data_IF_707943541161
#
_entry.id   IF_707943541161
#
_cell.length_a   1.000
_cell.length_b   1.000
_cell.length_c   1.000
_cell.angle_alpha   90.00
_cell.angle_beta   90.00
_cell.angle_gamma   90.00
#
_symmetry.space_group_name_H-M   'P 1'
#
loop_
_entity.id
_entity.type
_entity.pdbx_description
1 polymer ?
#
# COMPACT_ATOMS: atom_id res chain seq x y z
N UNK A 1 9.98 6.99 28.63
CA UNK A 1 8.74 6.54 29.20
C UNK A 1 7.60 7.03 28.11
N UNK A 2 6.69 5.74 28.33
CA UNK A 2 6.00 5.73 27.07
C UNK A 2 4.48 5.46 28.04
N UNK A 3 3.39 5.71 27.35
CA UNK A 3 2.14 5.51 28.22
C UNK A 3 1.27 4.59 26.98
N UNK A 4 0.32 3.16 27.93
CA UNK A 4 -0.35 2.63 27.20
C UNK A 4 -1.99 3.09 27.52
N UNK A 5 -2.75 3.50 26.83
CA UNK A 5 -4.16 3.56 27.14
C UNK A 5 -5.00 2.70 26.43
N UNK A 6 -5.98 1.98 27.14
CA UNK A 6 -6.84 1.11 26.38
C UNK A 6 -7.91 1.31 27.27
N UNK A 7 -9.18 0.86 26.71
CA UNK A 7 -10.50 0.99 27.03
C UNK A 7 -10.54 -0.74 26.39
N UNK A 8 -9.94 -1.72 27.06
CA UNK A 8 -9.98 -3.35 26.81
C UNK A 8 -10.68 -4.15 25.27
N UNK A 9 -10.55 -2.97 24.37
CA UNK A 9 -10.79 -3.34 23.17
C UNK A 9 -9.68 -2.56 21.91
N UNK A 10 -9.06 -1.76 22.03
CA UNK A 10 -8.06 -0.79 21.54
C UNK A 10 -6.73 -0.09 22.40
N UNK A 11 -5.75 -0.41 22.14
CA UNK A 11 -4.63 -0.22 23.24
C UNK A 11 -4.01 0.71 22.17
N UNK A 12 -3.51 2.28 22.77
CA UNK A 12 -2.75 3.20 22.07
C UNK A 12 -1.51 3.48 22.94
N UNK A 13 -0.34 3.13 22.23
CA UNK A 13 1.04 3.71 23.04
C UNK A 13 1.62 5.02 22.52
N UNK A 14 2.04 5.88 23.39
CA UNK A 14 1.92 7.32 23.17
C UNK A 14 3.88 7.43 23.83
N UNK A 15 4.29 7.92 23.36
CA UNK A 15 5.56 8.14 23.79
C UNK A 15 5.23 9.39 24.95
N UNK A 16 5.18 9.41 25.87
CA UNK A 16 4.65 10.68 26.76
C UNK A 16 5.52 11.73 27.05
N UNK A 17 6.88 11.34 26.77
CA UNK A 17 8.03 12.36 27.13
C UNK A 17 8.29 13.32 26.11
N UNK A 18 7.73 13.29 24.65
CA UNK A 18 7.71 14.02 23.52
C UNK A 18 6.93 15.05 23.69
N UNK A 19 8.06 16.30 23.24
CA UNK A 19 7.23 17.69 23.32
C UNK A 19 6.43 18.32 21.87
N UNK A 20 5.30 17.33 21.75
CA UNK A 20 4.13 17.42 20.26
C UNK A 20 3.09 17.37 21.44
N UNK A 21 2.00 17.78 20.51
CA UNK A 21 0.17 17.47 20.88
C UNK A 21 0.13 16.18 21.11
N UNK A 22 -0.74 15.92 21.96
CA UNK A 22 -1.01 14.36 22.53
C UNK A 22 -1.53 13.32 20.94
N UNK A 23 -2.03 13.92 19.84
CA UNK A 23 -2.15 12.65 18.66
C UNK A 23 -1.20 12.51 18.13
N UNK A 24 -0.12 13.64 17.96
CA UNK A 24 1.11 13.30 17.66
C UNK A 24 2.50 12.60 18.12
N UNK A 25 1.54 12.20 19.83
CA UNK A 25 3.10 11.05 20.52
C UNK A 25 2.72 9.99 20.14
N UNK A 26 1.26 9.62 19.60
CA UNK A 26 0.84 8.30 19.29
C UNK A 26 1.83 7.28 18.13
N UNK A 27 2.49 6.33 18.76
CA UNK A 27 3.81 5.54 18.62
C UNK A 27 2.23 4.65 17.77
N UNK A 28 1.80 3.43 18.00
CA UNK A 28 0.74 3.00 17.14
C UNK A 28 -0.53 2.43 18.04
N UNK A 29 -1.30 1.59 17.32
CA UNK A 29 -2.43 1.50 17.85
C UNK A 29 -2.82 -0.17 17.82
N UNK A 30 -3.03 -0.66 18.17
CA UNK A 30 -3.58 -2.22 18.32
C UNK A 30 -5.09 -2.26 18.29
N UNK A 31 -5.59 -2.57 17.50
CA UNK A 31 -7.47 -2.79 18.00
C UNK A 31 -7.95 -4.13 18.14
N UNK A 32 -8.17 -4.82 19.00
CA UNK A 32 -9.05 -5.97 18.76
C UNK A 32 -10.51 -6.03 18.21
N UNK A 33 -11.35 -4.86 17.67
CA UNK A 33 -12.50 -4.88 17.38
C UNK A 33 -12.42 -5.68 16.39
N UNK A 34 -13.04 -6.35 14.87
CA UNK A 34 -13.01 -7.32 14.00
C UNK A 34 -13.58 -6.07 13.07
N UNK A 35 -14.34 -4.77 13.18
CA UNK A 35 -14.63 -3.86 12.19
C UNK A 35 -13.26 -2.54 11.92
N UNK A 36 -12.64 -2.72 13.34
CA UNK A 36 -12.03 -1.76 12.98
C UNK A 36 -10.41 -2.46 12.84
N UNK A 37 -10.21 -3.72 12.69
CA UNK A 37 -8.64 -4.65 11.75
C UNK A 37 -9.46 -5.23 10.65
N UNK A 38 -9.67 -4.27 10.37
CA UNK A 38 -10.39 -4.95 8.85
C UNK A 38 -8.98 -5.14 7.56
N UNK A 39 -8.76 -6.52 7.97
CA UNK A 39 -7.67 -6.96 6.62
C UNK A 39 -6.49 -7.85 7.77
N UNK A 40 -6.26 -7.39 9.17
CA UNK A 40 -5.32 -8.34 9.91
C UNK A 40 -5.95 -9.63 10.84
N UNK A 41 -4.82 -10.45 10.50
CA UNK A 41 -5.45 -11.54 11.14
C UNK A 41 -4.88 -11.72 12.95
N UNK A 42 -5.52 -12.35 13.20
CA UNK A 42 -5.42 -12.95 14.55
C UNK A 42 -4.02 -12.77 15.12
N UNK A 43 -3.30 -13.83 14.47
CA UNK A 43 -2.23 -13.78 14.88
C UNK A 43 -1.18 -12.40 14.50
N UNK A 44 -1.52 -11.69 13.40
CA UNK A 44 -1.03 -9.89 13.68
C UNK A 44 -1.34 -9.30 14.57
N UNK A 45 -2.37 -9.41 14.90
CA UNK A 45 -2.82 -8.41 16.07
C UNK A 45 -1.78 -9.22 17.40
N UNK A 46 -1.83 -10.44 17.56
CA UNK A 46 -1.30 -11.01 18.41
C UNK A 46 0.17 -10.63 18.45
N UNK A 47 1.06 -10.76 17.45
CA UNK A 47 2.25 -10.21 17.17
C UNK A 47 2.22 -8.68 17.32
N UNK A 48 1.71 -7.89 17.04
CA UNK A 48 1.33 -6.65 17.65
C UNK A 48 1.47 -6.37 19.50
N UNK A 49 0.58 -7.42 19.67
CA UNK A 49 0.16 -7.03 21.37
C UNK A 49 1.05 -7.91 21.93
N UNK A 50 2.55 -8.72 21.64
CA UNK A 50 3.37 -8.99 21.74
C UNK A 50 4.35 -8.24 22.11
N UNK A 51 3.91 -6.69 21.71
CA UNK A 51 5.08 -6.02 21.80
C UNK A 51 5.03 -5.30 23.72
N UNK A 52 3.98 -5.98 24.01
CA UNK A 52 3.55 -5.59 25.54
C UNK A 52 3.97 -6.56 26.58
N UNK A 53 4.84 -7.72 26.26
CA UNK A 53 4.97 -8.49 26.49
C UNK A 53 6.00 -8.31 27.43
N UNK A 54 6.27 -8.91 28.98
CA UNK A 54 7.17 -8.67 29.73
C UNK A 54 8.47 -8.63 29.45
N UNK A 55 8.87 -9.50 28.19
CA UNK A 55 10.24 -9.88 27.76
C UNK A 55 10.45 -9.01 26.83
N UNK A 56 9.59 -8.30 25.60
CA UNK A 56 9.66 -7.08 24.89
C UNK A 56 10.03 -5.42 26.15
N UNK A 57 9.45 -5.63 27.43
CA UNK A 57 9.28 -4.87 28.19
C UNK A 57 10.90 -4.45 28.81
N UNK A 58 11.26 -5.45 28.98
CA UNK A 58 12.25 -5.59 29.71
C UNK A 58 13.79 -5.34 28.22
N UNK A 59 13.73 -6.20 26.94
CA UNK A 59 14.43 -5.48 26.21
C UNK A 59 14.64 -4.29 25.65
N UNK A 60 13.48 -3.26 25.93
CA UNK A 60 13.09 -1.92 25.24
C UNK A 60 12.98 -1.72 24.02
N UNK A 61 12.26 -2.95 23.69
CA UNK A 61 11.81 -2.94 22.39
C UNK A 61 10.97 -1.44 22.13
N UNK A 62 9.51 -1.39 22.84
CA UNK A 62 8.88 -0.13 22.83
C UNK A 62 10.01 1.25 23.04
N UNK A 63 11.19 1.23 23.92
CA UNK A 63 11.33 2.42 23.79
C UNK A 63 12.69 2.84 22.36
N UNK A 64 13.13 2.13 21.57
CA UNK A 64 13.99 1.91 20.28
C UNK A 64 12.81 2.46 19.41
N UNK A 65 11.67 1.63 18.93
CA UNK A 65 11.01 1.77 18.35
C UNK A 65 10.18 3.48 18.22
N UNK A 66 10.32 3.81 19.64
CA UNK A 66 9.86 5.15 19.77
C UNK A 66 10.61 5.81 19.26
N UNK A 67 11.82 5.88 19.55
CA UNK A 67 12.67 6.40 19.16
C UNK A 67 12.67 6.77 17.92
N UNK A 68 12.77 5.44 17.16
CA UNK A 68 12.66 5.79 15.71
C UNK A 68 11.80 6.28 15.07
N UNK A 69 10.37 6.07 15.25
CA UNK A 69 9.38 6.18 14.88
C UNK A 69 9.51 7.96 15.03
N UNK A 70 9.62 8.53 15.84
CA UNK A 70 9.63 9.92 16.27
C UNK A 70 11.02 11.32 15.75
N UNK A 71 12.31 10.23 15.89
CA UNK A 71 13.44 10.35 14.76
C UNK A 71 12.96 10.91 13.72
N UNK A 72 12.68 9.60 12.82
CA UNK A 72 12.10 9.15 11.54
C UNK A 72 11.10 10.62 11.05
N UNK A 73 9.99 10.87 11.78
CA UNK A 73 9.11 11.91 11.79
C UNK A 73 9.49 12.93 11.44
N UNK A 74 10.47 13.62 12.37
CA UNK A 74 11.01 14.61 12.80
C UNK A 74 12.07 14.88 11.18
N UNK A 75 12.77 13.82 10.96
CA UNK A 75 13.42 13.85 9.83
C UNK A 75 12.77 14.08 8.48
N UNK A 76 11.57 13.39 8.28
CA UNK A 76 10.53 13.51 7.22
C UNK A 76 9.86 14.88 7.04
N UNK A 77 9.99 14.99 8.16
CA UNK A 77 8.83 16.52 8.26
C UNK A 77 10.12 17.57 7.92
N UNK A 78 11.36 17.57 8.35
CA UNK A 78 11.98 18.40 8.15
C UNK A 78 12.74 18.77 6.41
N UNK A 79 12.32 16.99 5.92
CA UNK A 79 12.56 17.23 4.71
C UNK A 79 11.60 17.66 3.97
N UNK A 80 10.67 16.99 4.01
CA UNK A 80 9.58 18.12 3.48
C UNK A 80 8.87 19.63 2.91
N UNK A 81 9.87 20.19 4.65
CA UNK A 81 9.82 21.33 4.87
C UNK A 81 11.36 21.81 3.54
N UNK A 82 11.93 21.51 4.06
CA UNK A 82 12.92 21.54 2.77
C UNK A 82 12.74 21.16 1.30
N UNK A 83 11.88 20.36 0.88
CA UNK A 83 11.45 19.70 -0.19
C UNK A 83 10.41 21.28 -0.78
N UNK A 84 9.87 21.65 -0.10
CA UNK A 84 8.39 22.50 -0.32
C UNK A 84 9.20 23.88 -0.51
N UNK A 85 10.36 24.58 -0.18
CA UNK A 85 10.70 25.89 -0.06
C UNK A 85 12.72 25.25 -0.55
N UNK A 86 12.97 24.68 -1.11
CA UNK A 86 14.43 24.30 -1.39
C UNK A 86 15.47 25.19 -1.50
N UNK A 87 16.07 25.48 -0.31
CA UNK A 87 17.41 26.11 -0.34
C UNK A 87 18.00 26.48 -2.04
N UNK A 88 19.22 27.51 -2.17
CA UNK A 88 19.95 27.39 -2.92
C UNK A 88 21.13 26.42 -3.22
N UNK A 89 21.41 25.67 -2.04
CA UNK A 89 22.37 24.92 -1.75
C UNK A 89 21.85 23.32 -1.96
N UNK A 90 20.33 23.09 -1.91
CA UNK A 90 19.84 21.73 -2.30
C UNK A 90 19.70 22.11 -3.23
N UNK A 91 19.54 22.51 -4.28
CA UNK A 91 19.27 22.57 -5.57
C UNK A 91 20.36 22.83 -6.65
N UNK A 92 21.52 23.14 -6.06
CA UNK A 92 23.03 22.77 -6.39
C UNK A 92 23.43 21.66 -6.24
N UNK A 93 22.99 21.04 -5.07
CA UNK A 93 23.32 19.60 -4.71
C UNK A 93 22.75 18.76 -5.90
N UNK A 94 21.38 19.21 -5.61
CA UNK A 94 20.46 18.10 -7.01
C UNK A 94 20.92 18.31 -8.18
N UNK A 95 21.58 19.17 -9.07
CA UNK A 95 22.21 19.86 -9.74
C UNK A 95 23.39 18.99 -9.94
N UNK A 96 24.22 19.22 -9.08
CA UNK A 96 25.62 18.67 -9.36
C UNK A 96 25.50 16.97 -9.00
N UNK A 97 24.55 16.33 -8.69
CA UNK A 97 24.29 14.66 -8.51
C UNK A 97 23.62 14.80 -9.45
N UNK A 98 22.99 15.17 -10.72
CA UNK A 98 21.91 14.78 -11.70
C UNK A 98 22.66 14.74 -13.31
N UNK A 99 24.21 15.07 -12.82
CA UNK A 99 25.14 15.12 -14.18
C UNK A 99 24.51 15.80 -15.65
N UNK A 100 23.41 16.21 -15.60
CA UNK A 100 22.59 16.71 -16.62
C UNK A 100 22.77 18.18 -16.75
N UNK A 101 23.83 19.17 -17.03
CA UNK A 101 24.09 20.38 -17.02
C UNK A 101 22.94 21.47 -17.88
N UNK A 102 21.59 20.53 -18.23
CA UNK A 102 20.68 21.28 -18.81
C UNK A 102 19.40 21.44 -18.22
N UNK A 103 19.81 21.27 -16.72
CA UNK A 103 18.55 21.54 -15.57
C UNK A 103 18.87 22.66 -14.74
N UNK A 104 17.65 23.64 -15.49
CA UNK A 104 18.07 25.09 -14.72
C UNK A 104 16.98 25.06 -13.25
N UNK A 105 17.56 25.76 -12.40
CA UNK A 105 17.01 25.81 -11.17
C UNK A 105 16.10 25.81 -10.69
N UNK A 106 15.31 26.58 -11.53
CA UNK A 106 13.80 26.86 -11.59
C UNK A 106 13.19 25.29 -12.20
N UNK A 107 13.20 24.81 -13.50
CA UNK A 107 13.01 23.10 -12.77
C UNK A 107 13.14 22.27 -12.44
N UNK A 108 14.18 22.46 -11.44
CA UNK A 108 14.36 21.60 -10.50
C UNK A 108 13.86 22.19 -9.11
N UNK A 109 13.06 23.55 -8.79
CA UNK A 109 12.37 23.87 -7.84
C UNK A 109 10.93 23.49 -7.86
N UNK A 110 10.77 23.21 -9.30
CA UNK A 110 9.29 23.36 -9.53
C UNK A 110 8.79 21.85 -9.87
N UNK A 111 10.04 20.63 -9.61
CA UNK A 111 9.83 19.96 -9.68
C UNK A 111 9.46 19.05 -8.53
N UNK A 112 10.84 19.68 -7.70
CA UNK A 112 10.95 19.26 -5.96
C UNK A 112 9.28 19.61 -5.00
N UNK A 113 8.85 20.61 -5.52
CA UNK A 113 7.60 21.39 -5.28
C UNK A 113 6.21 20.03 -5.96
N UNK A 114 6.48 19.92 -6.97
CA UNK A 114 5.27 18.73 -7.20
C UNK A 114 5.56 17.50 -6.50
N UNK A 115 6.56 17.31 -6.25
CA UNK A 115 6.95 15.89 -5.84
C UNK A 115 6.42 15.79 -4.34
N UNK A 116 6.72 17.09 -3.77
CA UNK A 116 6.54 17.44 -2.39
C UNK A 116 4.67 17.63 -2.20
N UNK A 117 3.81 18.48 -3.17
CA UNK A 117 2.59 19.05 -3.37
C UNK A 117 1.50 17.88 -3.24
N UNK A 118 2.25 16.88 -3.55
CA UNK A 118 1.29 15.48 -3.45
C UNK A 118 1.26 14.78 -2.34
N UNK A 119 1.78 15.68 -1.20
CA UNK A 119 2.60 15.01 0.02
C UNK A 119 1.07 16.05 1.12
N UNK A 120 0.15 16.74 0.67
CA UNK A 120 -0.82 17.27 1.58
C UNK A 120 -1.92 16.16 2.14
N UNK A 121 -1.84 15.45 3.29
CA UNK A 121 -2.82 14.83 3.57
C UNK A 121 -4.08 15.70 4.19
N UNK A 122 -5.20 15.41 3.74
CA UNK A 122 -6.37 15.72 4.39
C UNK A 122 -7.01 17.60 3.73
N UNK A 123 -8.28 17.20 2.94
CA UNK A 123 -9.05 17.85 2.24
C UNK A 123 -9.87 17.31 1.54
N UNK A 124 -11.02 17.10 2.27
CA UNK A 124 -12.15 16.13 0.90
C UNK A 124 -12.73 17.56 0.54
N UNK A 125 -13.08 17.32 -1.34
CA UNK A 125 -13.61 18.46 -1.64
C UNK A 125 -14.78 18.82 -0.96
N UNK A 126 -15.55 19.77 -0.95
CA UNK A 126 -16.84 20.39 -0.47
C UNK A 126 -17.30 20.74 -1.74
N UNK A 127 -18.55 20.40 -2.20
CA UNK A 127 -19.20 21.37 -2.95
C UNK A 127 -19.82 20.50 -4.11
N UNK A 128 -21.23 19.85 -4.04
CA UNK A 128 -22.48 20.08 -4.92
C UNK A 128 -23.99 19.25 -3.48
N UNK A 129 -24.88 19.57 -3.24
CA UNK A 129 -25.95 19.32 -2.60
C UNK A 129 -26.40 18.67 -3.99
N UNK A 130 -27.41 17.51 -4.06
CA UNK A 130 -29.04 17.47 -4.48
C UNK A 130 -29.27 16.35 -3.18
N UNK A 131 -30.35 16.36 -2.63
CA UNK A 131 -31.61 15.52 -2.05
C UNK A 131 -32.73 14.69 -2.79
N UNK A 132 -33.42 14.06 -2.01
CA UNK A 132 -33.09 12.54 -2.41
C UNK A 132 -34.96 11.89 -3.61
N UNK A 133 -34.62 11.01 -3.86
CA UNK A 133 -35.39 10.10 -4.26
C UNK A 133 -35.27 8.62 -4.73
N UNK A 134 -36.00 8.34 -3.53
CA UNK A 134 -36.09 6.49 -3.27
C UNK A 134 -36.51 5.74 -5.02
N UNK A 135 -36.22 5.06 -5.21
CA UNK A 135 -37.25 3.62 -5.64
C UNK A 135 -36.05 2.55 -5.84
N UNK A 136 -36.71 1.05 -5.65
CA UNK A 136 -35.95 0.04 -5.23
C UNK A 136 -36.05 -0.34 -7.03
N UNK A 137 -35.59 -2.00 -7.09
CA UNK A 137 -35.83 -3.04 -7.70
C UNK A 137 -34.99 -4.01 -7.85
N UNK A 138 -35.07 -5.51 -7.07
CA UNK A 138 -34.40 -6.54 -7.46
C UNK A 138 -33.52 -6.87 -8.90
N UNK A 139 -32.81 -7.74 -9.24
CA UNK A 139 -31.73 -7.91 -10.04
C UNK A 139 -32.13 -9.36 -10.79
N UNK A 140 -32.67 -9.25 -11.74
CA UNK A 140 -32.00 -10.49 -13.07
C UNK A 140 -32.46 -9.90 -14.75
N UNK A 141 -31.18 -10.06 -14.88
CA UNK A 141 -31.58 -9.80 -16.30
C UNK A 141 -30.11 -8.42 -17.22
N UNK A 142 -28.83 -9.16 -16.69
CA UNK A 142 -27.40 -8.70 -17.42
C UNK A 142 -26.42 -9.73 -17.91
N UNK A 143 -27.02 -10.68 -18.61
CA UNK A 143 -25.87 -10.75 -19.56
C UNK A 143 -26.13 -10.81 -20.69
N UNK A 144 -24.43 -10.38 -21.38
CA UNK A 144 -24.51 -10.24 -22.79
C UNK A 144 -24.01 -8.59 -23.01
N UNK A 145 -25.10 -7.86 -22.71
CA UNK A 145 -24.75 -6.24 -23.04
C UNK A 145 -23.72 -5.86 -22.56
N UNK A 146 -23.85 -6.49 -21.04
CA UNK A 146 -22.57 -5.94 -20.15
C UNK A 146 -21.24 -6.25 -19.99
N UNK A 147 -20.62 -7.17 -21.36
CA UNK A 147 -19.63 -7.70 -21.77
C UNK A 147 -19.11 -6.97 -22.75
N UNK A 148 -20.21 -6.88 -23.75
CA UNK A 148 -19.74 -5.97 -25.26
C UNK A 148 -19.48 -4.43 -24.42
N UNK A 149 -20.20 -3.54 -23.91
CA UNK A 149 -20.12 -2.42 -23.23
C UNK A 149 -18.91 -2.26 -22.42
N UNK A 150 -18.05 -3.56 -21.41
CA UNK A 150 -16.90 -3.66 -20.94
C UNK A 150 -15.58 -3.75 -21.59
N UNK A 151 -15.45 -4.24 -22.99
CA UNK A 151 -14.81 -4.56 -23.84
C UNK A 151 -14.56 -3.09 -24.92
N UNK A 152 -15.76 -2.25 -25.17
CA UNK A 152 -15.68 -1.19 -25.63
C UNK A 152 -15.18 0.16 -24.40
N UNK A 153 -15.80 0.21 -23.06
CA UNK A 153 -15.27 0.68 -22.32
C UNK A 153 -13.13 0.29 -22.20
N UNK A 154 -12.62 -0.27 -22.44
CA UNK A 154 -11.76 -1.44 -22.03
C UNK A 154 -10.54 -0.57 -23.41
N UNK A 155 -10.52 -0.37 -24.02
CA UNK A 155 -10.50 0.04 -25.64
C UNK A 155 -10.14 1.68 -25.35
N UNK A 156 -11.36 2.15 -24.77
CA UNK A 156 -11.29 3.62 -24.98
C UNK A 156 -10.56 4.52 -23.61
N UNK A 157 -9.75 3.46 -23.25
CA UNK A 157 -9.22 3.89 -21.78
C UNK A 157 -7.94 5.01 -22.01
N UNK A 158 -8.18 5.69 -22.32
CA UNK A 158 -6.62 6.88 -21.80
C UNK A 158 -6.19 6.59 -20.78
N UNK A 159 -4.26 6.90 -21.00
CA UNK A 159 -3.38 6.50 -19.77
C UNK A 159 -4.08 6.49 -18.36
N UNK A 160 -3.87 5.49 -17.63
CA UNK A 160 -4.61 5.21 -16.47
C UNK A 160 -4.17 6.74 -15.56
N UNK A 161 -4.78 7.68 -15.01
CA UNK A 161 -4.13 8.64 -14.10
C UNK A 161 -3.58 8.20 -13.04
N UNK A 162 -3.24 7.14 -12.63
CA UNK A 162 -2.59 6.59 -11.42
C UNK A 162 -1.30 6.14 -12.02
N UNK A 163 -0.21 6.13 -11.27
CA UNK A 163 1.29 5.80 -11.55
C UNK A 163 1.77 4.69 -10.41
N UNK A 164 3.07 4.47 -10.63
CA UNK A 164 3.86 3.92 -9.47
C UNK A 164 3.79 4.70 -8.18
N UNK A 165 4.26 6.07 -8.31
CA UNK A 165 4.14 7.35 -7.40
C UNK A 165 2.35 7.21 -6.31
N UNK A 166 1.51 7.02 -7.07
CA UNK A 166 0.29 6.92 -6.53
C UNK A 166 0.11 5.66 -5.50
N UNK A 167 0.69 5.01 -5.93
CA UNK A 167 0.64 3.38 -5.19
C UNK A 167 1.85 3.64 -4.38
N UNK A 168 2.79 4.27 -3.87
CA UNK A 168 3.80 4.10 -3.24
C UNK A 168 3.99 5.57 -1.99
N UNK A 169 3.44 6.68 -2.57
CA UNK A 169 2.61 8.05 -2.07
C UNK A 169 2.41 7.47 -0.33
N UNK A 170 3.52 7.38 0.91
CA UNK A 170 3.02 7.47 1.68
C UNK A 170 3.08 6.48 2.87
N UNK A 171 3.53 5.34 2.03
CA UNK A 171 3.88 3.91 2.37
C UNK A 171 5.38 3.72 2.92
N UNK A 172 5.55 2.64 3.89
CA UNK A 172 6.75 2.71 4.40
C UNK A 172 7.53 2.14 3.58
N UNK A 173 8.90 2.31 3.89
CA UNK A 173 10.08 1.71 3.29
C UNK A 173 9.91 -0.12 2.45
N UNK A 174 9.59 -0.41 3.72
CA UNK A 174 9.53 -1.95 4.06
C UNK A 174 8.35 -2.18 3.02
N UNK A 175 7.33 -1.98 2.79
CA UNK A 175 6.22 -1.92 2.10
C UNK A 175 6.76 -1.79 0.68
N UNK A 176 7.53 -0.81 0.42
CA UNK A 176 8.29 -0.05 -0.58
C UNK A 176 9.13 -1.22 -1.61
N UNK A 177 9.89 -1.27 -0.49
CA UNK A 177 10.55 -2.74 -1.18
C UNK A 177 10.47 -4.18 -1.25
N UNK A 178 9.51 -3.74 -0.12
CA UNK A 178 8.69 -5.65 -1.35
C UNK A 178 8.08 -5.47 -2.46
N UNK A 179 7.37 -4.28 -2.44
CA UNK A 179 6.43 -3.98 -3.76
C UNK A 179 7.74 -4.35 -5.25
N UNK A 180 8.54 -3.45 -4.41
CA UNK A 180 9.87 -3.40 -6.14
C UNK A 180 10.71 -4.47 -5.90
N UNK A 181 10.72 -5.85 -4.87
CA UNK A 181 10.89 -7.12 -5.15
C UNK A 181 9.84 -7.47 -6.04
N UNK A 182 8.85 -7.78 -5.57
CA UNK A 182 7.74 -8.51 -6.20
C UNK A 182 7.52 -8.10 -7.64
N UNK A 183 7.79 -6.67 -7.87
CA UNK A 183 7.69 -6.05 -9.24
C UNK A 183 8.71 -6.63 -10.15
N UNK A 184 10.27 -6.57 -9.45
CA UNK A 184 11.24 -7.38 -10.22
C UNK A 184 10.68 -9.39 -10.37
N UNK A 185 10.48 -9.67 -9.67
CA UNK A 185 9.83 -11.03 -9.86
C UNK A 185 8.98 -10.99 -10.46
N UNK A 186 7.53 -10.46 -11.28
CA UNK A 186 6.51 -10.34 -12.18
C UNK A 186 7.20 -10.13 -13.20
N UNK A 187 8.19 -8.89 -13.30
CA UNK A 187 8.85 -8.63 -14.92
C UNK A 187 9.75 -9.36 -15.51
N UNK A 188 10.41 -10.40 -14.45
CA UNK A 188 11.54 -11.30 -15.09
C UNK A 188 10.93 -12.49 -15.72
N UNK A 189 9.21 -12.62 -15.37
CA UNK A 189 9.23 -14.20 -16.61
C UNK A 189 9.04 -13.79 -17.49
N UNK A 190 8.36 -13.02 -18.68
CA UNK A 190 8.46 -12.74 -19.67
C UNK A 190 8.29 -11.12 -19.96
N UNK A 191 10.31 -10.52 -19.90
CA UNK A 191 10.11 -8.91 -20.06
C UNK A 191 9.47 -8.56 -21.49
N UNK A 192 9.24 -8.98 -22.36
CA UNK A 192 8.72 -8.57 -23.44
C UNK A 192 7.11 -8.49 -23.89
N UNK A 193 6.28 -9.51 -22.83
CA UNK A 193 4.66 -9.88 -22.79
C UNK A 193 4.13 -9.39 -21.73
N UNK A 194 4.79 -8.34 -20.75
CA UNK A 194 4.40 -8.54 -19.34
C UNK A 194 4.08 -6.86 -19.36
N UNK A 195 2.90 -5.91 -18.84
CA UNK A 195 2.48 -4.63 -18.80
C UNK A 195 2.21 -4.92 -17.15
N UNK A 196 2.17 -3.39 -16.88
CA UNK A 196 1.49 -3.15 -15.53
C UNK A 196 0.58 -2.02 -15.71
N UNK A 197 -0.33 -2.29 -15.28
CA UNK A 197 -1.85 -1.50 -15.04
C UNK A 197 -1.98 -1.01 -13.96
N UNK A 198 -1.84 0.32 -13.86
CA UNK A 198 -2.14 0.81 -12.12
C UNK A 198 -3.78 1.62 -12.64
N UNK A 199 -4.49 1.11 -11.20
CA UNK A 199 -5.73 1.43 -10.89
C UNK A 199 -5.94 2.28 -9.35
N UNK A 200 -7.20 2.45 -9.11
CA UNK A 200 -7.08 3.37 -8.53
C UNK A 200 -6.36 2.91 -6.84
N UNK A 201 -6.51 1.53 -6.92
CA UNK A 201 -6.19 1.26 -5.24
C UNK A 201 -5.22 -0.08 -5.59
N UNK A 202 -5.15 -0.70 -7.04
CA UNK A 202 -4.28 -1.46 -7.01
C UNK A 202 -3.23 -1.88 -8.58
N UNK A 203 -2.16 -2.10 -8.20
CA UNK A 203 -1.38 -2.37 -9.46
C UNK A 203 -1.72 -3.60 -9.88
N UNK A 204 -1.94 -3.76 -11.46
CA UNK A 204 -2.03 -4.94 -11.82
C UNK A 204 -0.61 -5.52 -13.00
N UNK A 205 -0.30 -6.73 -12.94
CA UNK A 205 0.29 -7.65 -13.82
C UNK A 205 -0.63 -8.14 -14.70
N UNK A 206 -0.57 -7.53 -16.19
CA UNK A 206 -1.09 -8.23 -17.38
C UNK A 206 0.03 -8.85 -18.15
N UNK A 207 -0.66 -10.20 -18.75
CA UNK A 207 0.61 -11.10 -19.92
C UNK A 207 -0.80 -10.72 -20.96
N UNK A 208 -0.68 -10.07 -22.04
CA UNK A 208 -1.33 -9.50 -23.16
C UNK A 208 -2.62 -9.05 -22.37
N UNK A 209 -4.07 -9.86 -22.42
CA UNK A 209 -5.25 -9.15 -22.21
C UNK A 209 -5.68 -9.82 -20.92
N UNK A 210 -4.66 -10.62 -20.56
CA UNK A 210 -5.46 -10.99 -18.93
C UNK A 210 -4.33 -10.65 -17.57
N UNK A 211 -4.75 -10.44 -16.84
CA UNK A 211 -4.28 -10.28 -15.55
C UNK A 211 -3.60 -11.67 -15.07
N UNK A 212 -2.49 -11.84 -14.24
CA UNK A 212 -2.17 -12.56 -13.57
C UNK A 212 -1.93 -12.21 -12.51
N UNK A 213 -1.15 -11.05 -11.95
CA UNK A 213 -1.25 -10.84 -10.23
C UNK A 213 -1.93 -9.47 -10.52
N UNK A 214 -2.54 -9.38 -9.29
CA UNK A 214 -2.87 -7.45 -8.97
C UNK A 214 -2.46 -7.55 -7.25
N UNK A 215 -1.92 -6.49 -7.17
CA UNK A 215 -1.13 -5.93 -5.35
C UNK A 215 -1.99 -4.56 -5.30
N UNK A 216 -2.50 -4.61 -3.90
CA UNK A 216 -2.09 -3.82 -3.23
C UNK A 216 -0.96 -2.92 -2.33
N UNK A 217 -0.49 -2.05 -2.55
CA UNK A 217 0.53 -1.74 -1.63
C UNK A 217 -0.46 -1.37 0.16
N UNK A 218 -0.04 -1.75 0.76
CA UNK A 218 -0.52 -1.05 2.03
C UNK A 218 0.37 -0.83 3.17
N UNK A 219 0.23 0.09 4.29
CA UNK A 219 0.94 0.02 5.07
C UNK A 219 1.56 -1.23 6.04
N UNK A 220 1.05 -1.69 5.82
CA UNK A 220 1.62 -3.31 6.91
C UNK A 220 2.38 -4.05 6.03
N UNK A 221 2.79 -3.56 4.51
CA UNK A 221 3.47 -4.83 3.73
C UNK A 221 2.23 -4.40 2.21
N UNK A 222 2.16 -6.10 1.93
CA UNK A 222 1.76 -6.15 0.11
C UNK A 222 0.32 -7.04 0.54
N UNK A 223 -0.84 -6.73 -0.19
CA UNK A 223 -1.66 -8.03 -0.40
C UNK A 223 -2.00 -8.07 -2.42
N UNK A 224 -1.55 -9.23 -2.57
CA UNK A 224 -1.47 -9.90 -3.73
C UNK A 224 -2.77 -10.64 -4.13
N UNK A 225 -3.43 -10.79 -5.20
CA UNK A 225 -4.06 -11.73 -5.66
C UNK A 225 -3.85 -12.11 -7.15
N UNK A 226 -4.27 -13.42 -6.65
CA UNK A 226 -3.92 -14.49 -7.88
C UNK A 226 -4.82 -15.16 -8.59
N UNK A 227 -5.13 -14.93 -9.83
CA UNK A 227 -6.14 -15.57 -10.61
C UNK A 227 -5.74 -17.47 -10.45
N UNK A 228 -5.86 -17.92 -9.53
CA UNK A 228 -5.94 -19.20 -9.06
C UNK A 228 -7.11 -19.68 -7.99
N UNK A 229 -7.28 -20.82 -8.81
CA UNK A 229 -8.65 -21.29 -8.07
C UNK A 229 -7.73 -22.28 -6.04
N UNK A 230 -8.59 -21.43 -5.28
CA UNK A 230 -7.78 -21.60 -4.13
C UNK A 230 -8.16 -23.66 -3.39
N UNK A 231 -8.82 -24.05 -3.97
CA UNK A 231 -8.75 -25.44 -3.78
C UNK A 231 -8.20 -26.52 -4.80
N UNK A 232 -7.23 -25.84 -5.65
CA UNK A 232 -6.33 -26.27 -6.69
C UNK A 232 -4.42 -26.10 -5.67
N UNK A 233 -4.50 -25.60 -4.65
CA UNK A 233 -3.22 -25.45 -3.77
C UNK A 233 -3.46 -26.06 -2.76
N UNK A 234 -2.13 -27.15 -3.17
CA UNK A 234 -1.82 -28.40 -1.69
C UNK A 234 -0.90 -27.55 -0.91
N UNK A 235 -1.56 -27.59 0.40
CA UNK A 235 -1.07 -26.45 0.95
C UNK A 235 -0.32 -25.54 1.28
N UNK A 236 -1.28 -24.57 1.15
CA UNK A 236 -1.54 -23.36 1.48
C UNK A 236 -0.46 -22.58 2.39
N UNK A 237 0.10 -21.66 2.12
CA UNK A 237 0.76 -20.50 2.76
C UNK A 237 0.08 -20.61 3.85
N UNK A 238 0.70 -19.94 5.53
CA UNK A 238 0.27 -19.61 6.38
C UNK A 238 -0.58 -17.95 5.94
N UNK A 239 0.17 -17.16 5.11
CA UNK A 239 -0.07 -15.98 4.56
C UNK A 239 -1.18 -15.87 3.16
N UNK A 240 -1.91 -16.96 2.74
CA UNK A 240 -2.60 -17.24 1.79
C UNK A 240 -4.47 -17.37 2.66
N UNK A 241 -4.89 -16.65 1.67
CA UNK A 241 -5.98 -16.64 2.03
C UNK A 241 -6.97 -17.20 0.92
N UNK A 242 -8.16 -18.05 1.05
CA UNK A 242 -9.44 -18.38 0.11
C UNK A 242 -10.66 -16.86 0.00
N UNK A 243 -10.26 -16.15 -0.80
CA UNK A 243 -11.33 -15.01 -1.11
C UNK A 243 -12.82 -15.30 -2.18
N UNK A 244 -12.98 -16.67 -2.83
CA UNK A 244 -14.23 -16.78 -3.91
C UNK A 244 -15.30 -16.46 -3.34
N UNK A 245 -15.28 -16.12 -2.14
CA UNK A 245 -16.84 -15.76 -1.30
C UNK A 245 -16.72 -14.57 -0.83
N UNK A 246 -15.97 -14.02 -1.19
CA UNK A 246 -15.66 -12.47 -0.62
C UNK A 246 -15.15 -11.55 -1.61
N UNK A 247 -15.63 -10.05 -1.86
CA UNK A 247 -15.58 -8.81 -2.53
C UNK A 247 -14.11 -8.60 -2.42
N UNK A 248 -13.33 -8.54 -2.81
CA UNK A 248 -11.75 -7.95 -3.58
C UNK A 248 -11.77 -7.48 -4.63
N UNK A 249 -10.31 -6.49 -4.68
CA UNK A 249 -10.19 -5.28 -5.56
C UNK A 249 -9.05 -6.09 -6.44
N UNK A 250 -8.91 -7.30 -6.57
CA UNK A 250 -7.51 -8.55 -7.24
C UNK A 250 -8.45 -9.03 -8.29
N UNK A 251 -7.95 -10.06 -8.77
CA UNK A 251 -8.16 -10.73 -10.05
C UNK A 251 -7.96 -12.50 -9.20
N UNK A 252 -8.93 -12.89 -8.73
CA UNK A 252 -8.91 -14.16 -8.35
C UNK A 252 -9.56 -14.90 -7.22
N UNK A 253 -9.30 -15.81 -6.88
CA UNK A 253 -10.04 -16.59 -5.53
C UNK A 253 -8.61 -16.60 -4.43
N UNK A 254 -7.45 -16.05 -4.41
CA UNK A 254 -6.60 -16.62 -3.76
C UNK A 254 -5.93 -15.13 -3.37
N UNK A 255 -6.02 -14.74 -1.53
CA UNK A 255 -5.33 -13.56 -1.45
C UNK A 255 -3.88 -14.09 -0.46
N UNK A 256 -2.81 -13.17 -0.88
CA UNK A 256 -1.56 -13.68 -0.29
C UNK A 256 -1.19 -12.34 0.87
N UNK A 257 -0.95 -12.07 1.95
CA UNK A 257 -1.15 -11.18 2.82
C UNK A 257 0.49 -11.34 2.89
N UNK A 258 1.66 -10.19 2.62
CA UNK A 258 3.01 -10.60 2.38
C UNK A 258 3.49 -9.17 3.53
N UNK A 259 4.39 -9.58 4.60
CA UNK A 259 4.30 -8.42 5.36
C UNK A 259 6.20 -8.28 5.53
N UNK A 260 7.06 -9.35 4.65
CA UNK A 260 8.38 -9.83 5.33
C UNK A 260 9.00 -10.12 3.62
N UNK A 261 10.36 -10.30 3.46
CA UNK A 261 11.15 -11.26 2.20
C UNK A 261 11.11 -12.58 2.01
N UNK A 262 10.82 -12.98 3.47
CA UNK A 262 10.75 -14.76 3.01
C UNK A 262 9.49 -15.19 3.15
N UNK A 263 8.21 -14.35 3.26
CA UNK A 263 6.83 -14.73 2.91
C UNK A 263 6.86 -14.69 1.16
N UNK A 264 7.40 -13.33 0.96
CA UNK A 264 7.36 -13.07 -0.86
C UNK A 264 8.22 -13.74 -1.67
N UNK A 265 9.35 -14.48 -0.86
CA UNK A 265 10.05 -15.38 -1.70
C UNK A 265 9.14 -16.45 -1.61
N UNK A 266 8.56 -16.67 -0.72
CA UNK A 266 7.75 -18.19 -0.84
C UNK A 266 6.70 -18.00 -1.70
N UNK A 267 5.82 -17.24 -1.54
CA UNK A 267 4.73 -16.62 -2.74
C UNK A 267 5.16 -16.54 -4.08
N UNK A 268 6.74 -16.35 -4.25
CA UNK A 268 6.96 -16.65 -5.91
C UNK A 268 6.86 -17.77 -6.76
N UNK A 269 6.55 -18.95 -6.14
CA UNK A 269 6.08 -20.01 -6.65
C UNK A 269 4.55 -19.69 -6.99
N UNK A 270 3.82 -19.24 -5.97
CA UNK A 270 2.86 -18.91 -6.33
C UNK A 270 2.09 -18.15 -7.65
N UNK A 271 2.79 -17.64 -7.44
CA UNK A 271 2.38 -16.25 -8.32
C UNK A 271 3.49 -16.44 -9.50
N UNK A 272 4.23 -17.33 -10.05
CA UNK A 272 4.50 -18.38 -11.13
C UNK A 272 3.65 -18.86 -11.93
N UNK A 273 3.02 -19.78 -11.14
CA UNK A 273 1.74 -20.49 -11.10
C UNK A 273 0.67 -19.98 -11.65
N UNK A 274 0.35 -18.42 -11.29
CA UNK A 274 -0.71 -18.05 -12.09
C UNK A 274 -0.02 -17.36 -13.07
N UNK A 275 0.99 -17.19 -13.55
CA UNK A 275 1.34 -16.73 -14.43
C UNK A 275 1.42 -17.67 -15.56
N UNK A 276 1.36 -18.94 -15.18
CA UNK A 276 1.89 -19.86 -16.24
C UNK A 276 0.33 -20.23 -16.32
N UNK A 277 -0.70 -20.51 -15.81
CA UNK A 277 -2.29 -20.44 -16.19
C UNK A 277 -2.59 -19.50 -16.55
N UNK A 278 -2.10 -18.26 -17.14
CA UNK A 278 -2.65 -17.27 -17.77
C UNK A 278 -1.85 -16.98 -19.61
N UNK A 279 -0.81 -18.37 -19.37
CA UNK A 279 -0.27 -18.22 -20.96
C UNK A 279 -1.38 -19.10 -21.82
#
# INVERSE_FOLDING_TARGET
MWCILTNGIKWRVYRSIEKCAAPDKLMYEVSLDPEASEGMTVEQIARRMWRFSREEMAKGSLDALGEQTFTDGKVRKALQALLSDPPRQLLNLVRKAGADQNLTTQQIKASLMRITGEVNPGQPPTGAAVAPGASSLSPSARSRGAKQAWETRRAARSESPYDEAHHLAGKPQEAVALFKALDRICMSFAPSDLSRRYLAKSVNYDHGKRCFCSVHVLQTGLRIWLPLKCGHIENPPAFARDVSNIGHWGTGDVELRISNRAELDMAADLIRRSFESTR
#
